data_IF_592401192058
#
_entry.id   IF_592401192058
#
_cell.length_a   1.000
_cell.length_b   1.000
_cell.length_c   1.000
_cell.angle_alpha   90.00
_cell.angle_beta   90.00
_cell.angle_gamma   90.00
#
_symmetry.space_group_name_H-M   'P 1'
#
loop_
_entity.id
_entity.type
_entity.pdbx_description
1 polymer ?
#
# COMPACT_ATOMS: atom_id res chain seq x y z
N UNK A 1 -52.89 11.88 15.21
CA UNK A 1 -51.55 12.39 14.22
C UNK A 1 -50.23 11.61 14.89
N UNK A 2 -49.86 9.90 14.07
CA UNK A 2 -48.32 9.68 15.01
C UNK A 2 -48.35 8.37 14.45
N UNK A 3 -49.57 7.23 13.98
CA UNK A 3 -49.43 5.76 13.30
C UNK A 3 -48.85 5.97 12.42
N UNK A 4 -48.88 6.46 11.47
CA UNK A 4 -48.27 7.07 9.80
C UNK A 4 -47.02 7.06 9.57
N UNK A 5 -46.55 7.90 10.31
CA UNK A 5 -45.53 8.53 10.85
C UNK A 5 -44.27 7.30 11.04
N UNK A 6 -44.46 6.68 12.17
CA UNK A 6 -43.41 5.32 12.33
C UNK A 6 -43.42 4.28 11.41
N UNK A 7 -44.75 3.76 10.77
CA UNK A 7 -44.82 2.79 10.25
C UNK A 7 -43.56 2.99 8.40
N UNK A 8 -44.40 4.57 8.51
CA UNK A 8 -43.32 4.96 7.01
C UNK A 8 -41.77 5.12 7.49
N UNK A 9 -41.18 5.31 8.68
CA UNK A 9 -39.88 5.20 9.16
C UNK A 9 -39.54 3.65 9.34
N UNK A 10 -40.29 2.79 9.52
CA UNK A 10 -39.82 1.28 9.31
C UNK A 10 -39.82 0.94 8.00
N UNK A 11 -41.09 1.34 7.16
CA UNK A 11 -40.63 0.82 5.61
C UNK A 11 -39.46 1.44 4.99
N UNK A 12 -39.19 2.49 5.23
CA UNK A 12 -37.74 3.49 4.87
C UNK A 12 -37.05 2.17 5.61
N UNK A 13 -36.80 2.09 6.69
CA UNK A 13 -35.78 1.42 7.45
C UNK A 13 -35.19 -0.11 7.27
N UNK A 14 -36.52 -0.73 6.91
CA UNK A 14 -36.69 -2.14 6.21
C UNK A 14 -35.67 -2.19 4.97
N UNK A 15 -36.41 -1.66 3.98
CA UNK A 15 -35.81 -1.38 2.37
C UNK A 15 -34.01 -0.89 2.52
N UNK A 16 -33.87 0.04 3.12
CA UNK A 16 -32.25 0.52 3.51
C UNK A 16 -31.35 -0.35 4.23
N UNK A 17 -31.98 -1.65 4.97
CA UNK A 17 -31.54 -2.52 5.46
C UNK A 17 -31.01 -3.90 4.35
N UNK A 18 -31.99 -4.03 3.47
CA UNK A 18 -32.38 -4.92 2.82
C UNK A 18 -30.78 -4.62 1.38
N UNK A 19 -31.32 -3.54 1.12
CA UNK A 19 -30.01 -3.17 0.11
C UNK A 19 -28.86 -3.27 0.21
N UNK A 20 -28.30 -2.68 1.40
CA UNK A 20 -27.08 -2.54 2.02
C UNK A 20 -26.60 -4.03 2.40
N UNK A 21 -27.37 -4.74 2.85
CA UNK A 21 -27.04 -6.31 2.73
C UNK A 21 -26.44 -6.91 1.36
N UNK A 22 -27.17 -6.86 0.19
CA UNK A 22 -26.73 -7.44 -0.75
C UNK A 22 -25.72 -7.09 -1.49
N UNK A 23 -25.44 -5.37 -1.14
CA UNK A 23 -23.97 -4.75 -1.41
C UNK A 23 -22.91 -5.11 -0.99
N UNK A 24 -23.16 -5.17 0.50
CA UNK A 24 -22.22 -5.98 1.89
C UNK A 24 -21.98 -7.04 1.23
N UNK A 25 -22.63 -7.75 0.61
CA UNK A 25 -22.40 -9.40 0.14
C UNK A 25 -21.46 -9.86 -0.98
N UNK A 26 -21.42 -8.63 -1.68
CA UNK A 26 -20.28 -8.64 -3.25
C UNK A 26 -18.99 -8.02 -2.76
N UNK A 27 -17.93 -8.39 -3.44
CA UNK A 27 -16.57 -8.09 -3.16
C UNK A 27 -16.18 -6.38 -3.64
N UNK A 28 -15.96 -5.76 -3.12
CA UNK A 28 -15.74 -4.25 -3.42
C UNK A 28 -15.43 -4.03 -4.34
N UNK A 29 -14.31 -5.17 -4.88
CA UNK A 29 -13.68 -4.68 -6.35
C UNK A 29 -14.64 -4.65 -7.45
N UNK A 30 -15.58 -5.72 -7.29
CA UNK A 30 -16.89 -5.68 -8.51
C UNK A 30 -17.65 -4.73 -7.98
N UNK A 31 -18.40 -3.90 -7.40
CA UNK A 31 -18.92 -3.27 -6.50
C UNK A 31 -18.54 -1.51 -7.49
N UNK A 32 -16.93 -1.59 -6.95
CA UNK A 32 -16.36 0.17 -7.34
C UNK A 32 -15.51 0.27 -8.31
N UNK A 33 -15.00 -1.24 -9.19
CA UNK A 33 -14.53 -1.44 -10.59
C UNK A 33 -15.16 -1.56 -11.14
N UNK A 34 -15.75 -0.48 -12.08
CA UNK A 34 -16.90 -0.98 -13.47
C UNK A 34 -16.40 -2.34 -14.55
N UNK A 35 -16.32 -3.23 -15.43
CA UNK A 35 -16.25 -3.56 -16.46
C UNK A 35 -15.88 -2.48 -17.19
N UNK A 36 -14.51 -3.10 -17.70
CA UNK A 36 -14.13 -1.57 -18.93
C UNK A 36 -13.28 -0.30 -18.00
N UNK A 37 -13.10 -0.47 -16.75
CA UNK A 37 -12.40 0.66 -16.11
C UNK A 37 -11.32 0.35 -16.53
N UNK A 38 -10.80 -1.14 -17.42
CA UNK A 38 -9.08 -1.84 -16.83
C UNK A 38 -8.54 -1.46 -15.86
N UNK A 39 -7.63 -1.69 -15.48
CA UNK A 39 -6.21 -1.95 -14.56
C UNK A 39 -5.59 -0.37 -15.13
N UNK A 40 -6.27 0.58 -14.25
CA UNK A 40 -5.43 2.29 -14.67
C UNK A 40 -3.81 1.48 -14.06
N UNK A 41 -3.40 1.90 -15.62
CA UNK A 41 -1.73 1.91 -15.44
C UNK A 41 -0.94 3.45 -14.56
N UNK A 42 -0.24 3.15 -14.06
CA UNK A 42 0.40 4.57 -13.44
C UNK A 42 0.82 5.12 -14.34
N UNK A 43 0.16 6.55 -14.08
CA UNK A 43 0.56 7.88 -15.33
C UNK A 43 2.17 7.72 -15.37
N UNK A 44 2.76 8.03 -16.67
CA UNK A 44 3.72 8.56 -16.88
C UNK A 44 4.20 10.48 -17.34
N UNK A 45 3.20 10.82 -17.08
CA UNK A 45 2.94 12.51 -17.01
C UNK A 45 2.07 12.74 -16.35
N UNK A 46 2.24 14.19 -16.04
CA UNK A 46 0.88 15.16 -15.26
C UNK A 46 -0.05 15.02 -16.32
N UNK A 47 -0.18 15.05 -17.26
CA UNK A 47 -0.97 15.15 -18.61
C UNK A 47 -2.33 14.07 -18.58
N UNK A 48 -1.69 13.07 -18.67
CA UNK A 48 -1.99 11.67 -18.16
C UNK A 48 -2.60 10.99 -16.96
N UNK A 49 -1.62 11.87 -15.91
CA UNK A 49 -2.49 11.94 -14.54
C UNK A 49 -3.77 12.59 -14.16
N UNK A 50 -3.44 13.98 -15.11
CA UNK A 50 -4.86 14.67 -15.14
C UNK A 50 -6.10 13.92 -15.71
N UNK A 51 -5.76 13.29 -17.05
CA UNK A 51 -7.18 12.56 -17.86
C UNK A 51 -7.55 11.25 -16.88
N UNK A 52 -6.77 10.63 -15.77
CA UNK A 52 -7.06 9.48 -15.01
C UNK A 52 -7.72 9.85 -13.71
N UNK A 53 -7.12 10.98 -13.23
CA UNK A 53 -7.99 11.74 -12.12
C UNK A 53 -9.48 11.53 -12.30
N UNK A 54 -10.06 12.05 -12.44
CA UNK A 54 -11.73 11.76 -12.90
C UNK A 54 -12.23 10.02 -11.80
N UNK A 55 -11.31 9.35 -12.44
CA UNK A 55 -11.90 8.34 -12.50
C UNK A 55 -11.02 7.22 -11.10
N UNK A 56 -10.19 7.61 -10.64
CA UNK A 56 -9.30 7.22 -9.94
C UNK A 56 -10.66 8.06 -8.65
N UNK A 57 -10.80 9.46 -8.39
CA UNK A 57 -11.53 9.65 -7.63
C UNK A 57 -12.77 9.01 -7.24
N UNK A 58 -13.62 8.96 -8.09
CA UNK A 58 -14.46 7.76 -8.57
C UNK A 58 -14.43 6.94 -7.66
N UNK A 59 -13.64 5.73 -7.84
CA UNK A 59 -13.31 4.67 -7.50
C UNK A 59 -12.85 4.83 -5.78
N UNK A 60 -11.88 5.24 -5.47
CA UNK A 60 -11.60 5.80 -3.83
C UNK A 60 -12.82 6.47 -3.36
N UNK A 61 -13.83 7.19 -4.01
CA UNK A 61 -14.99 7.44 -3.23
C UNK A 61 -15.92 6.04 -2.89
N UNK A 62 -15.79 5.65 -4.52
CA UNK A 62 -16.66 4.46 -4.01
C UNK A 62 -16.56 3.24 -2.69
N UNK A 63 -14.77 3.21 -3.03
CA UNK A 63 -14.35 2.35 -1.83
C UNK A 63 -14.33 3.03 -0.39
N UNK A 64 -14.61 4.81 -0.33
CA UNK A 64 -14.73 5.00 1.28
C UNK A 64 -16.30 4.84 1.12
N UNK A 65 -16.90 5.21 0.45
CA UNK A 65 -18.26 4.96 0.85
C UNK A 65 -19.00 3.29 1.32
N UNK A 66 -18.06 2.35 0.48
CA UNK A 66 -18.31 1.46 0.43
C UNK A 66 -18.04 0.58 2.09
N UNK A 67 -16.75 1.03 2.38
CA UNK A 67 -15.94 0.89 3.79
C UNK A 67 -17.09 1.28 4.86
N UNK A 68 -17.66 2.44 4.72
CA UNK A 68 -18.62 3.20 5.83
C UNK A 68 -19.66 2.62 5.49
N UNK A 69 -20.30 1.78 4.74
CA UNK A 69 -21.61 1.56 4.76
C UNK A 69 -21.81 -0.50 5.13
N UNK A 70 -20.52 -0.93 4.85
CA UNK A 70 -19.89 -2.04 5.08
C UNK A 70 -19.52 -2.91 6.63
N UNK A 71 -18.60 -1.66 6.88
CA UNK A 71 -17.95 -1.76 7.77
C UNK A 71 -16.36 -2.52 7.61
N UNK A 72 -15.83 -2.89 8.41
CA UNK A 72 -14.30 -4.32 7.99
C UNK A 72 -14.92 -5.55 8.45
N UNK A 73 -16.20 -5.63 8.12
CA UNK A 73 -16.65 -7.11 8.82
C UNK A 73 -16.75 -8.57 7.79
N UNK A 74 -15.54 -8.20 6.81
CA UNK A 74 -14.93 -9.24 6.23
C UNK A 74 -13.51 -9.76 6.37
N UNK A 75 -13.27 -10.81 7.14
CA UNK A 75 -12.17 -11.02 7.42
C UNK A 75 -11.21 -11.11 5.85
N UNK A 76 -9.89 -10.35 6.30
CA UNK A 76 -8.61 -9.80 5.09
C UNK A 76 -8.98 -8.73 4.66
N UNK A 77 -10.06 -7.74 5.29
CA UNK A 77 -10.21 -6.05 5.20
C UNK A 77 -9.81 -5.74 6.78
N UNK A 78 -8.20 -5.60 6.23
CA UNK A 78 -7.60 -4.62 6.87
C UNK A 78 -8.22 -2.92 6.78
N UNK A 79 -8.49 -1.95 7.51
CA UNK A 79 -9.18 -0.68 7.02
C UNK A 79 -7.80 0.06 6.37
N UNK A 80 -8.19 0.04 5.09
CA UNK A 80 -7.80 0.64 4.53
C UNK A 80 -7.95 2.45 4.78
N UNK A 81 -6.93 2.84 4.66
CA UNK A 81 -7.48 4.40 5.20
C UNK A 81 -7.41 4.96 3.46
N UNK A 82 -8.88 4.62 3.01
CA UNK A 82 -9.12 5.37 1.62
C UNK A 82 -9.50 7.04 1.57
N UNK A 83 -9.75 7.53 3.15
CA UNK A 83 -10.11 8.91 3.36
C UNK A 83 -9.17 9.46 2.96
N UNK A 84 -7.82 9.10 3.82
CA UNK A 84 -6.30 9.56 3.25
C UNK A 84 -5.66 9.32 1.83
N UNK A 85 -6.28 8.18 1.50
CA UNK A 85 -6.18 8.17 -0.42
C UNK A 85 -6.65 8.82 -1.15
N UNK A 86 -7.87 9.23 -0.79
CA UNK A 86 -8.67 10.09 -1.40
C UNK A 86 -8.49 11.39 -1.14
N UNK A 87 -8.19 12.10 -0.51
CA UNK A 87 -7.37 13.62 -0.22
C UNK A 87 -6.15 13.11 -0.59
N UNK A 88 -5.02 12.36 -0.55
CA UNK A 88 -3.54 12.72 -1.42
C UNK A 88 -3.94 12.70 -2.79
N UNK A 89 -4.89 11.91 -3.50
CA UNK A 89 -5.44 11.60 -4.44
C UNK A 89 -6.14 13.15 -5.45
N UNK A 90 -6.57 13.71 -4.56
CA UNK A 90 -7.42 15.12 -4.46
C UNK A 90 -6.17 16.16 -4.92
N UNK A 91 -5.26 15.78 -4.01
CA UNK A 91 -4.36 16.74 -3.73
C UNK A 91 -3.36 16.70 -5.26
N UNK A 92 -3.05 15.32 -5.29
CA UNK A 92 -2.72 14.69 -6.68
C UNK A 92 -3.16 15.51 -7.94
N UNK A 93 -4.54 15.41 -7.94
CA UNK A 93 -5.58 15.81 -9.48
C UNK A 93 -5.54 16.97 -9.32
N UNK A 94 -5.45 18.13 -7.73
CA UNK A 94 -5.33 19.50 -8.01
C UNK A 94 -3.78 20.52 -8.47
N UNK A 95 -3.71 20.64 -10.11
CA UNK A 95 -2.94 21.35 -10.48
C UNK A 95 -1.86 22.26 -9.58
N UNK A 96 -2.52 23.46 -8.83
CA UNK A 96 -2.31 24.00 -7.96
C UNK A 96 -1.34 23.63 -6.69
N UNK A 97 -1.70 22.37 -6.35
CA UNK A 97 -1.22 21.65 -5.15
C UNK A 97 0.39 21.84 -5.04
N UNK A 98 1.28 21.95 -4.21
CA UNK A 98 2.34 21.49 -3.90
C UNK A 98 2.86 20.01 -4.12
N UNK A 99 1.69 19.11 -3.54
CA UNK A 99 1.88 17.96 -4.04
C UNK A 99 1.50 17.53 -5.45
N UNK A 100 0.91 17.99 -5.95
CA UNK A 100 0.91 17.42 -7.73
C UNK A 100 2.12 18.17 -8.41
N UNK A 101 3.06 19.41 -8.08
CA UNK A 101 4.15 19.70 -8.41
C UNK A 101 5.05 19.35 -8.18
N UNK A 102 5.10 18.50 -6.93
CA UNK A 102 6.48 17.56 -6.48
C UNK A 102 6.32 16.61 -7.50
N UNK A 103 5.08 15.58 -7.38
CA UNK A 103 4.96 14.29 -8.08
C UNK A 103 5.19 14.57 -9.20
N UNK A 104 4.72 15.84 -9.87
CA UNK A 104 5.00 15.62 -11.47
C UNK A 104 6.94 15.77 -11.83
N UNK A 105 7.49 16.06 -10.82
CA UNK A 105 8.84 16.13 -11.36
C UNK A 105 9.36 14.01 -11.29
N UNK A 106 8.79 13.37 -10.58
CA UNK A 106 9.13 12.38 -10.10
C UNK A 106 8.39 11.01 -10.80
N UNK A 107 7.31 11.68 -11.23
CA UNK A 107 6.30 10.75 -12.29
C UNK A 107 6.80 9.54 -13.22
N UNK A 108 7.39 9.88 -14.12
CA UNK A 108 8.37 9.36 -14.87
C UNK A 108 9.11 8.40 -14.46
N UNK A 109 9.92 8.62 -13.80
CA UNK A 109 10.88 7.83 -13.06
C UNK A 109 9.92 6.79 -12.12
N UNK A 110 9.25 7.11 -11.28
CA UNK A 110 8.19 5.96 -10.40
C UNK A 110 7.48 5.37 -11.21
N UNK A 111 6.82 5.86 -13.03
CA UNK A 111 6.14 4.78 -13.66
C UNK A 111 7.34 4.06 -13.99
N UNK A 112 8.38 3.62 -14.12
CA UNK A 112 9.38 2.87 -14.44
C UNK A 112 9.67 2.00 -13.03
N UNK A 113 10.12 2.72 -12.67
CA UNK A 113 9.75 2.27 -11.29
C UNK A 113 8.65 1.29 -10.89
N UNK A 114 7.46 1.47 -11.21
CA UNK A 114 6.65 0.87 -11.16
C UNK A 114 6.31 -0.55 -11.51
N UNK A 115 6.83 -0.38 -13.19
CA UNK A 115 6.54 -1.46 -13.90
C UNK A 115 7.47 -2.25 -13.98
N UNK A 116 8.84 -1.85 -13.02
CA UNK A 116 10.16 -3.38 -13.13
C UNK A 116 10.10 -3.44 -11.49
N UNK A 117 8.98 -3.05 -10.54
CA UNK A 117 9.58 -3.34 -9.14
C UNK A 117 9.50 -4.70 -9.00
N UNK A 118 8.48 -5.35 -9.22
CA UNK A 118 8.48 -6.76 -9.22
C UNK A 118 9.36 -7.78 -9.73
N UNK A 119 10.08 -7.82 -10.88
CA UNK A 119 11.17 -7.91 -11.60
C UNK A 119 12.56 -7.79 -10.55
N UNK A 120 12.76 -6.79 -9.80
CA UNK A 120 13.96 -6.18 -9.22
C UNK A 120 13.73 -7.10 -7.57
N UNK A 121 12.79 -6.69 -7.19
CA UNK A 121 12.53 -6.86 -5.52
C UNK A 121 11.91 -8.38 -5.38
N UNK A 122 11.57 -8.89 -5.75
CA UNK A 122 10.89 -10.38 -5.76
C UNK A 122 11.89 -11.02 -5.07
N UNK A 123 13.03 -11.23 -6.05
CA UNK A 123 14.59 -12.05 -6.41
C UNK A 123 14.81 -11.63 -4.56
N UNK A 124 14.91 -10.33 -4.22
CA UNK A 124 15.38 -10.11 -3.09
C UNK A 124 14.55 -10.39 -2.03
N UNK A 125 13.26 -10.02 -1.97
CA UNK A 125 11.89 -10.40 -1.09
C UNK A 125 12.10 -11.26 -0.13
N UNK A 126 12.01 -13.09 -1.15
CA UNK A 126 11.46 -14.34 -0.84
C UNK A 126 12.51 -14.82 0.01
N UNK A 127 14.15 -14.34 -0.06
CA UNK A 127 14.99 -15.15 0.62
C UNK A 127 14.87 -14.05 2.09
N UNK A 128 14.86 -12.73 1.40
CA UNK A 128 15.06 -12.25 2.75
C UNK A 128 13.45 -12.69 4.22
N UNK A 129 12.37 -12.65 3.72
CA UNK A 129 11.35 -13.21 4.29
C UNK A 129 11.99 -14.14 5.05
N UNK A 130 12.31 -15.30 4.31
CA UNK A 130 12.13 -16.76 4.67
C UNK A 130 13.70 -16.31 6.05
N UNK A 131 14.79 -15.46 6.02
CA UNK A 131 15.58 -15.44 6.65
C UNK A 131 15.56 -14.97 8.34
N UNK A 132 14.37 -13.58 7.59
CA UNK A 132 14.14 -13.54 9.06
C UNK A 132 13.08 -13.98 9.73
N UNK A 133 12.52 -14.65 9.27
CA UNK A 133 11.56 -15.64 10.34
C UNK A 133 12.44 -16.61 10.68
N UNK A 134 13.27 -16.98 10.30
CA UNK A 134 14.10 -18.19 10.73
C UNK A 134 14.90 -17.81 11.88
N UNK A 135 15.10 -16.38 11.60
CA UNK A 135 16.20 -15.34 12.46
C UNK A 135 15.50 -15.28 13.98
N UNK A 136 14.32 -15.13 13.98
CA UNK A 136 13.00 -14.98 15.09
C UNK A 136 11.93 -16.44 15.58
N UNK A 137 12.78 -17.49 15.37
CA UNK A 137 12.42 -18.86 15.11
C UNK A 137 11.05 -19.68 14.75
N UNK A 138 10.77 -18.82 13.22
CA UNK A 138 9.63 -19.16 12.83
C UNK A 138 10.49 -19.79 11.46
N UNK A 139 10.19 -20.91 11.24
CA UNK A 139 10.83 -22.36 10.00
C UNK A 139 9.19 -22.35 9.48
N UNK A 140 9.30 -21.98 7.82
CA UNK A 140 8.22 -22.31 7.00
C UNK A 140 8.99 -24.04 6.99
N UNK A 141 7.95 -24.88 7.35
CA UNK A 141 8.18 -26.13 6.32
C UNK A 141 7.56 -26.32 4.62
N UNK A 142 9.02 -26.40 4.37
CA UNK A 142 8.96 -26.55 2.96
C UNK A 142 8.37 -27.58 2.20
N UNK A 143 8.36 -28.80 3.00
CA UNK A 143 7.37 -29.92 2.15
C UNK A 143 6.15 -29.62 2.59
N UNK A 144 5.57 -29.11 4.01
CA UNK A 144 4.05 -28.95 3.48
C UNK A 144 3.55 -27.50 3.21
N UNK A 145 3.22 -27.88 2.11
CA UNK A 145 1.60 -27.02 1.20
C UNK A 145 0.94 -26.48 2.28
N UNK A 146 0.58 -26.96 2.64
CA UNK A 146 -0.17 -26.72 4.53
C UNK A 146 0.48 -25.86 5.53
N UNK A 147 0.66 -24.50 4.82
CA UNK A 147 1.56 -23.71 5.85
C UNK A 147 -0.01 -23.51 7.11
N UNK A 148 0.54 -23.43 8.77
CA UNK A 148 -0.18 -22.91 9.82
C UNK A 148 -0.65 -21.64 9.20
N UNK A 149 -2.26 -20.97 9.09
CA UNK A 149 -3.01 -20.05 8.92
C UNK A 149 -2.15 -18.83 9.41
N UNK A 150 -1.29 -18.73 10.66
CA UNK A 150 -0.82 -17.86 11.43
C UNK A 150 0.28 -17.63 10.20
N UNK A 151 1.11 -18.58 10.14
CA UNK A 151 2.41 -18.62 9.19
C UNK A 151 2.52 -18.01 7.93
N UNK A 152 1.20 -18.38 7.30
CA UNK A 152 0.69 -17.86 6.13
C UNK A 152 0.66 -16.46 6.22
N UNK A 153 -0.12 -15.66 7.25
CA UNK A 153 -0.48 -14.62 7.17
C UNK A 153 0.79 -13.57 7.59
N UNK A 154 1.71 -14.31 8.42
CA UNK A 154 3.05 -13.80 8.71
C UNK A 154 3.98 -13.41 7.49
N UNK A 155 3.66 -15.01 6.70
CA UNK A 155 4.86 -14.72 5.50
C UNK A 155 4.26 -13.55 4.22
N UNK A 156 3.10 -13.05 3.91
CA UNK A 156 2.30 -12.41 3.95
C UNK A 156 2.58 -11.12 4.31
N UNK A 157 2.63 -10.91 5.07
CA UNK A 157 2.85 -9.65 5.64
C UNK A 157 3.83 -9.00 5.68
N UNK A 158 4.75 -9.84 6.30
CA UNK A 158 6.78 -10.17 5.77
C UNK A 158 6.92 -9.41 4.37
N UNK A 159 6.38 -10.41 3.42
CA UNK A 159 6.85 -10.18 1.98
C UNK A 159 6.12 -9.02 1.44
N UNK A 160 5.12 -8.48 2.28
CA UNK A 160 4.56 -7.07 1.35
C UNK A 160 5.45 -5.96 1.85
N UNK A 161 5.55 -6.03 3.57
CA UNK A 161 6.37 -4.87 4.39
C UNK A 161 7.65 -4.99 3.34
N UNK A 162 8.24 -5.94 2.62
CA UNK A 162 10.02 -6.01 2.30
C UNK A 162 10.01 -5.49 1.13
N UNK A 163 8.84 -5.60 0.14
CA UNK A 163 8.19 -5.48 -1.10
C UNK A 163 8.21 -3.64 -1.43
N UNK A 164 7.56 -2.75 -0.37
CA UNK A 164 7.48 -1.84 -0.12
C UNK A 164 8.82 -1.00 0.32
N UNK A 165 9.60 -1.96 1.23
CA UNK A 165 10.46 -1.31 1.69
C UNK A 165 11.46 -1.29 0.53
N UNK A 166 11.85 -2.22 -0.29
CA UNK A 166 12.50 -2.40 -1.66
C UNK A 166 12.15 -1.36 -2.42
N UNK A 167 10.66 -1.02 -2.72
CA UNK A 167 10.16 0.13 -3.64
C UNK A 167 10.86 1.67 -2.88
N UNK A 168 10.37 1.90 -1.39
CA UNK A 168 10.93 2.98 -1.47
C UNK A 168 12.58 2.95 -1.78
N UNK A 169 13.64 1.84 -1.66
CA UNK A 169 15.21 1.99 -1.56
C UNK A 169 15.06 2.48 -2.56
N UNK A 170 14.63 1.28 -3.77
CA UNK A 170 14.99 2.11 -5.17
C UNK A 170 14.33 3.23 -5.93
N UNK A 171 13.08 3.50 -5.24
CA UNK A 171 13.26 5.15 -4.96
C UNK A 171 14.57 6.16 -5.12
N UNK A 172 15.02 5.97 -3.63
CA UNK A 172 15.98 6.84 -3.14
C UNK A 172 17.17 6.31 -4.49
N UNK A 173 17.69 5.36 -4.73
CA UNK A 173 18.53 5.56 -5.67
C UNK A 173 18.01 5.87 -7.13
N UNK A 174 16.95 5.91 -7.77
CA UNK A 174 16.61 5.78 -9.08
C UNK A 174 15.73 7.01 -9.18
N UNK A 175 14.75 7.69 -8.11
CA UNK A 175 14.18 9.05 -8.77
C UNK A 175 14.67 9.78 -7.63
N UNK A 176 16.30 9.52 -7.05
CA UNK A 176 16.65 10.45 -5.54
C UNK A 176 15.49 10.61 -4.44
N UNK A 177 16.50 11.29 -3.30
CA UNK A 177 15.67 10.77 -2.35
C UNK A 177 14.61 12.43 -1.69
N UNK A 178 14.12 13.33 -2.97
CA UNK A 178 12.86 13.51 -2.68
C UNK A 178 11.78 12.87 -3.06
N UNK A 179 12.01 11.75 -4.03
CA UNK A 179 10.91 11.16 -4.63
C UNK A 179 10.54 9.71 -3.54
N UNK A 180 11.83 9.78 -2.76
CA UNK A 180 11.40 8.82 -1.54
C UNK A 180 10.85 9.07 -0.57
N UNK A 181 11.37 10.20 0.23
CA UNK A 181 10.75 10.82 0.98
C UNK A 181 9.06 11.29 0.56
N UNK A 182 8.59 11.73 -0.62
CA UNK A 182 7.12 11.85 -1.20
C UNK A 182 6.66 10.43 -0.87
N UNK A 183 7.47 9.30 -1.07
CA UNK A 183 6.50 7.40 -1.28
C UNK A 183 6.64 7.29 0.17
N UNK A 184 7.31 7.49 0.76
CA UNK A 184 7.33 7.51 2.77
C UNK A 184 6.32 7.90 3.12
N UNK A 185 5.69 9.46 2.82
CA UNK A 185 4.67 10.54 3.61
C UNK A 185 3.58 9.66 2.85
N UNK A 186 3.60 9.13 1.51
CA UNK A 186 2.11 8.52 1.09
C UNK A 186 1.66 7.41 1.49
N UNK A 187 2.59 6.31 1.93
CA UNK A 187 2.70 4.98 2.46
C UNK A 187 2.66 5.20 4.01
N UNK A 188 2.85 5.84 4.21
CA UNK A 188 2.40 6.20 5.86
C UNK A 188 1.30 6.80 6.02
N UNK A 189 0.95 7.99 5.64
CA UNK A 189 -0.65 8.54 5.31
C UNK A 189 -1.57 7.49 5.10
N UNK A 190 -1.47 6.30 4.46
CA UNK A 190 -2.65 5.39 4.17
C UNK A 190 -2.15 4.18 5.02
N UNK A 191 -1.10 4.34 5.63
CA UNK A 191 -0.93 3.40 6.70
C UNK A 191 -0.74 1.28 5.43
N UNK A 192 -0.24 1.62 4.60
CA UNK A 192 0.06 0.70 3.45
C UNK A 192 0.50 -0.58 4.08
N UNK A 193 1.15 -1.09 5.11
CA UNK A 193 1.78 -1.77 5.48
C UNK A 193 1.12 -2.46 6.71
N UNK A 194 0.69 -1.63 7.54
CA UNK A 194 -0.22 -1.67 8.79
C UNK A 194 -1.52 -2.45 7.99
N UNK A 195 -2.05 -1.81 7.18
CA UNK A 195 -3.64 -2.45 6.42
C UNK A 195 -2.87 -3.55 5.60
N UNK A 196 -2.31 -3.87 4.87
CA UNK A 196 -1.40 -4.89 4.61
C UNK A 196 -1.59 -6.49 5.38
N UNK A 197 -1.16 -5.82 6.86
CA UNK A 197 -0.72 -6.94 7.93
C UNK A 197 -1.86 -7.20 8.28
N UNK A 198 -2.59 -6.08 8.92
CA UNK A 198 -3.53 -6.19 9.71
C UNK A 198 -3.10 -5.51 10.92
N UNK A 199 -3.49 -4.94 11.77
CA UNK A 199 -3.01 -4.33 13.08
C UNK A 199 -2.21 -5.18 14.12
N UNK A 200 -3.01 -6.33 14.30
CA UNK A 200 -2.40 -7.68 15.35
C UNK A 200 -1.30 -8.30 14.65
N UNK A 201 -1.67 -8.13 13.82
CA UNK A 201 0.21 -9.29 12.98
C UNK A 201 1.01 -8.12 12.91
N UNK A 202 0.96 -6.80 12.23
CA UNK A 202 1.87 -5.38 12.07
C UNK A 202 2.77 -5.08 13.82
N UNK A 203 1.71 -5.50 14.58
CA UNK A 203 2.50 -4.90 16.13
C UNK A 203 3.42 -6.45 16.50
N UNK A 204 2.90 -7.17 16.00
CA UNK A 204 3.71 -8.81 16.63
C UNK A 204 4.86 -8.68 15.43
N UNK A 205 4.90 -8.25 14.50
CA UNK A 205 5.80 -8.22 13.33
C UNK A 205 6.83 -7.01 13.14
N UNK A 206 6.32 -6.03 14.24
CA UNK A 206 7.21 -4.71 13.93
C UNK A 206 8.45 -4.81 14.37
N UNK A 207 9.22 -5.57 15.10
CA UNK A 207 10.73 -5.63 14.78
C UNK A 207 11.13 -5.92 14.09
N UNK A 208 10.27 -7.37 13.52
CA UNK A 208 11.06 -8.12 12.04
C UNK A 208 11.06 -7.12 11.14
N UNK A 209 9.86 -6.41 10.74
CA UNK A 209 9.91 -5.52 9.98
C UNK A 209 10.87 -3.97 9.92
N UNK A 210 11.10 -3.67 10.52
CA UNK A 210 12.00 -2.91 10.68
C UNK A 210 13.80 -3.34 10.94
N UNK A 211 13.99 -4.61 11.00
CA UNK A 211 15.27 -5.17 10.58
C UNK A 211 15.06 -5.36 9.19
N UNK A 212 13.92 -6.27 8.32
CA UNK A 212 13.82 -6.56 7.30
C UNK A 212 13.78 -5.16 6.53
N UNK A 213 13.11 -4.11 6.51
CA UNK A 213 13.46 -2.97 6.13
C UNK A 213 15.08 -2.41 5.87
N UNK A 214 16.00 -2.45 6.93
CA UNK A 214 17.24 -2.31 6.94
C UNK A 214 17.46 -3.04 6.20
N UNK A 215 17.77 -3.99 5.75
CA UNK A 215 18.48 -5.33 5.47
C UNK A 215 18.16 -5.32 3.85
N UNK A 216 16.89 -4.57 3.38
CA UNK A 216 16.71 -4.27 2.09
C UNK A 216 17.07 -3.59 1.34
N UNK A 217 17.25 -2.33 2.44
CA UNK A 217 17.83 -1.06 2.06
C UNK A 217 19.42 -1.09 1.51
N UNK A 218 20.18 -2.10 2.42
CA UNK A 218 21.49 -2.71 2.26
C UNK A 218 21.59 -3.59 0.70
N UNK A 219 20.86 -4.36 0.53
CA UNK A 219 20.58 -5.49 -0.84
C UNK A 219 20.15 -4.72 -1.76
N UNK A 220 19.28 -3.84 -1.58
CA UNK A 220 19.52 -2.45 -3.01
C UNK A 220 20.77 -2.09 -3.00
N UNK A 221 20.79 -0.75 -2.08
CA UNK A 221 22.44 -0.40 -2.51
C UNK A 221 23.43 -1.26 -3.05
N UNK A 222 23.86 -2.53 -2.52
CA UNK A 222 24.78 -3.38 -3.09
C UNK A 222 24.15 -3.86 -4.45
N UNK A 223 22.90 -4.42 -5.05
CA UNK A 223 22.89 -4.70 -6.29
C UNK A 223 22.98 -3.39 -6.74
N UNK A 224 23.30 -2.04 -6.86
CA UNK A 224 22.76 -1.29 -7.84
C UNK A 224 24.72 -0.51 -7.60
N UNK A 225 25.49 -1.29 -6.62
CA UNK A 225 26.54 -0.65 -6.12
C UNK A 225 27.68 -1.58 -7.15
N UNK A 226 26.97 -2.73 -7.74
CA UNK A 226 27.70 -3.84 -8.46
C UNK A 226 27.43 -3.52 -9.82
N UNK A 227 26.66 -2.76 -10.06
CA UNK A 227 26.07 -2.63 -11.26
C UNK A 227 26.70 -1.23 -12.10
N UNK A 228 26.90 -0.38 -11.24
CA UNK A 228 27.45 1.22 -11.54
C UNK A 228 28.58 1.02 -11.18
N UNK A 229 29.92 2.31 -12.41
CA UNK A 229 30.54 2.68 -11.83
C UNK A 229 30.35 3.97 -10.34
N UNK A 230 29.13 4.12 -10.39
CA UNK A 230 28.35 5.23 -9.40
C UNK A 230 28.82 5.16 -7.75
N UNK A 231 29.88 5.85 -7.52
CA UNK A 231 30.51 5.76 -6.26
C UNK A 231 29.26 6.33 -4.99
N UNK A 232 28.27 7.05 -5.50
CA UNK A 232 27.42 8.30 -4.43
C UNK A 232 26.93 7.74 -3.18
N UNK A 233 26.01 6.14 -3.59
CA UNK A 233 25.48 5.38 -2.97
C UNK A 233 26.31 3.96 -2.54
N UNK A 234 27.60 3.73 -2.43
CA UNK A 234 28.43 2.81 -1.91
C UNK A 234 29.14 3.84 -0.78
N UNK A 235 29.04 5.28 -0.61
CA UNK A 235 29.90 6.13 0.71
C UNK A 235 28.60 6.39 1.18
N UNK A 236 27.38 5.76 0.92
CA UNK A 236 26.34 6.52 1.95
C UNK A 236 26.71 6.01 3.50
N UNK A 237 27.19 6.13 4.23
CA UNK A 237 27.34 5.99 5.99
C UNK A 237 25.90 5.67 6.15
N UNK A 238 25.09 4.44 6.72
CA UNK A 238 24.21 4.96 6.90
C UNK A 238 23.84 5.97 7.55
N UNK A 239 22.72 6.99 7.68
CA UNK A 239 22.39 8.12 8.83
C UNK A 239 22.38 7.79 10.29
N UNK A 240 23.20 7.60 11.06
CA UNK A 240 23.17 7.42 12.45
C UNK A 240 22.32 8.35 12.84
N UNK A 241 20.56 7.66 13.58
CA UNK A 241 19.79 8.36 14.31
C UNK A 241 19.82 9.92 14.44
N UNK A 242 18.43 9.75 13.96
CA UNK A 242 17.31 10.82 14.41
C UNK A 242 16.07 10.15 14.68
N UNK A 243 15.53 10.10 15.63
CA UNK A 243 14.13 9.26 16.09
C UNK A 243 13.16 9.94 15.23
N UNK A 244 13.19 9.61 14.00
CA UNK A 244 12.24 9.14 13.16
C UNK A 244 11.10 8.03 14.08
N UNK A 245 9.56 8.48 13.59
CA UNK A 245 8.87 7.14 14.16
C UNK A 245 9.28 5.62 13.59
N UNK A 246 9.28 5.03 14.71
CA UNK A 246 9.86 3.58 14.24
C UNK A 246 9.71 2.91 12.76
N UNK A 247 8.52 3.67 11.85
CA UNK A 247 7.77 3.20 11.12
C UNK A 247 8.24 3.63 9.82
N UNK A 248 8.55 5.32 10.23
CA UNK A 248 8.49 6.49 9.06
C UNK A 248 8.86 8.19 9.28
#
# INVERSE_FOLDING_TARGET
MNIFTSALLLTIYGVFSSVNADLCAKERHNVCIKPGMGLIDFPTSLGELQKSCPTFLKILRCLLEYQNLCGSKYPGMSEIKFDEAYVLMTQACNKNSAFHLELGSSLSCLHNLFTTHINVCQPLVNPSVKTSLESHGIYLDDKNYAMKKNDDLRYHCLTDAMQVSCFIARTSVTCGDQAENMMKDILSRVEYVETLCGEEMFDELAETILYAHKDMEKKVAAKYCESWSVFRLCDRKPPIKKRIHPFW
#
